data_IF_291772229494
#
_entry.id   IF_291772229494
#
_cell.length_a   1.000
_cell.length_b   1.000
_cell.length_c   1.000
_cell.angle_alpha   90.00
_cell.angle_beta   90.00
_cell.angle_gamma   90.00
#
_symmetry.space_group_name_H-M   'P 1'
#
loop_
_entity.id
_entity.type
_entity.pdbx_description
1 polymer ?
#
# COMPACT_ATOMS: atom_id res chain seq x y z
N UNK A 1 11.36 -3.92 22.80
CA UNK A 1 12.29 -3.88 21.33
C UNK A 1 10.95 -3.50 20.49
N UNK A 2 11.43 -3.00 19.27
CA UNK A 2 10.23 -2.47 18.81
C UNK A 2 10.47 -3.42 16.69
N UNK A 3 9.91 -4.21 16.70
CA UNK A 3 9.92 -5.26 15.31
C UNK A 3 9.66 -4.09 14.41
N UNK A 4 10.74 -3.84 13.44
CA UNK A 4 10.38 -3.21 12.29
C UNK A 4 9.30 -4.47 11.22
N UNK A 5 8.30 -3.89 11.14
CA UNK A 5 7.47 -5.13 10.37
C UNK A 5 7.72 -4.26 8.88
N UNK A 6 8.45 -5.37 8.15
CA UNK A 6 8.45 -4.54 6.56
C UNK A 6 7.35 -5.60 5.88
N UNK A 7 6.52 -5.07 4.85
CA UNK A 7 5.59 -6.03 4.55
C UNK A 7 6.33 -6.39 3.02
N UNK A 8 6.70 -7.45 2.23
CA UNK A 8 7.49 -7.38 0.97
C UNK A 8 6.29 -8.14 0.23
N UNK A 9 6.04 -7.28 -0.96
CA UNK A 9 5.11 -7.70 -1.87
C UNK A 9 6.06 -7.91 -3.06
N UNK A 10 6.60 -9.62 -2.46
CA UNK A 10 7.42 -9.60 -3.58
C UNK A 10 7.35 -10.29 -5.10
N UNK A 11 6.19 -11.20 -5.22
CA UNK A 11 5.51 -11.74 -6.44
C UNK A 11 4.65 -12.45 -5.99
N UNK A 12 3.80 -12.99 -7.29
CA UNK A 12 2.02 -13.39 -7.55
C UNK A 12 1.29 -12.45 -6.80
N UNK A 13 0.09 -12.86 -6.91
CA UNK A 13 -1.41 -12.70 -6.27
C UNK A 13 -1.34 -12.34 -4.75
N UNK A 14 -1.71 -11.34 -3.96
CA UNK A 14 -1.21 -11.55 -2.64
C UNK A 14 -2.73 -10.80 -2.25
N UNK A 15 -3.22 -11.14 -1.28
CA UNK A 15 -4.66 -10.71 -0.87
C UNK A 15 -4.58 -10.90 0.94
N UNK A 16 -4.55 -9.55 1.17
CA UNK A 16 -4.65 -9.01 3.09
C UNK A 16 -5.94 -8.82 3.40
N UNK A 17 -6.28 -9.14 4.57
CA UNK A 17 -7.82 -9.04 5.30
C UNK A 17 -7.91 -9.11 6.69
N UNK A 18 -8.45 -7.73 7.12
CA UNK A 18 -8.36 -7.78 8.76
C UNK A 18 -7.33 -8.00 8.93
N UNK A 19 -5.84 -7.22 8.60
CA UNK A 19 -4.62 -7.17 9.57
C UNK A 19 -4.27 -5.88 9.83
N UNK A 20 -3.59 -6.09 10.71
CA UNK A 20 -2.78 -4.35 11.19
C UNK A 20 -1.08 -4.29 10.38
N UNK A 21 -1.22 -3.72 9.89
CA UNK A 21 0.11 -3.33 8.76
C UNK A 21 0.97 -1.99 9.34
N UNK A 22 2.10 -2.07 9.80
CA UNK A 22 2.42 -1.07 10.89
C UNK A 22 4.18 -0.58 9.82
N UNK A 23 4.74 0.95 9.65
CA UNK A 23 5.86 0.67 9.33
C UNK A 23 6.26 2.60 9.37
N UNK A 24 7.28 2.86 8.43
CA UNK A 24 7.60 4.32 8.49
C UNK A 24 7.83 4.53 7.06
N UNK A 25 8.68 4.53 6.23
CA UNK A 25 9.22 4.71 5.04
C UNK A 25 9.37 3.28 4.41
N UNK A 26 8.43 3.58 2.87
CA UNK A 26 7.79 2.28 2.24
C UNK A 26 7.75 0.94 2.72
N UNK A 27 6.74 1.16 3.82
CA UNK A 27 6.36 -0.41 4.41
C UNK A 27 5.81 -1.53 3.71
N UNK A 28 5.19 -0.44 2.85
CA UNK A 28 4.42 -1.59 1.79
C UNK A 28 4.77 -1.73 0.46
N UNK A 29 6.03 -2.37 0.37
CA UNK A 29 6.60 -2.02 -1.03
C UNK A 29 6.71 -3.59 -1.83
N UNK A 30 6.97 -3.70 -3.12
CA UNK A 30 7.53 -4.58 -4.00
C UNK A 30 7.02 -4.46 -5.26
N UNK A 31 6.58 -5.82 -5.99
CA UNK A 31 6.02 -5.79 -7.36
C UNK A 31 4.98 -6.91 -7.53
N UNK A 32 4.04 -7.33 -6.76
CA UNK A 32 3.15 -8.16 -6.37
C UNK A 32 2.01 -7.81 -7.16
N UNK A 33 1.31 -8.23 -7.09
CA UNK A 33 -0.18 -8.19 -7.53
C UNK A 33 -1.66 -8.31 -5.78
N UNK A 34 -0.71 -7.37 -5.38
CA UNK A 34 -1.55 -6.57 -3.82
C UNK A 34 -2.70 -5.92 -3.92
N UNK A 35 -3.59 -7.54 -3.01
CA UNK A 35 -5.15 -6.54 -2.07
C UNK A 35 -4.94 -6.46 -0.96
N UNK A 36 -5.20 -5.11 -0.22
CA UNK A 36 -4.94 -5.23 1.27
C UNK A 36 -6.68 -4.63 1.56
N UNK A 37 -7.29 -5.01 2.18
CA UNK A 37 -8.79 -4.48 2.43
C UNK A 37 -9.24 -4.90 3.87
N UNK A 38 -10.29 -4.06 4.07
CA UNK A 38 -10.37 -4.21 5.49
C UNK A 38 -9.20 -4.34 6.75
N UNK A 39 -8.57 -3.49 6.07
CA UNK A 39 -7.16 -3.66 7.51
C UNK A 39 -7.24 -1.96 7.99
N UNK A 40 -6.30 -2.30 8.88
CA UNK A 40 -5.67 -0.99 9.82
C UNK A 40 -4.19 -1.00 9.07
N UNK A 41 -3.92 0.36 8.98
CA UNK A 41 -2.47 0.87 8.06
C UNK A 41 -2.24 1.82 9.35
N UNK A 42 -1.39 1.31 10.13
CA UNK A 42 -0.72 2.48 11.21
C UNK A 42 0.94 2.78 11.03
N UNK A 43 0.99 4.20 10.39
CA UNK A 43 1.86 5.24 10.29
C UNK A 43 2.61 5.89 11.44
N UNK A 44 4.08 5.05 11.41
CA UNK A 44 4.96 5.11 13.10
C UNK A 44 6.00 6.68 12.57
N UNK A 45 6.42 6.82 13.68
CA UNK A 45 7.13 7.74 13.80
C UNK A 45 8.85 7.72 13.02
N UNK A 46 9.14 8.36 11.64
CA UNK A 46 10.26 7.49 11.47
C UNK A 46 11.49 8.65 12.24
N UNK A 47 12.79 8.21 11.70
CA UNK A 47 13.87 8.88 12.16
C UNK A 47 14.09 10.08 11.96
N UNK A 48 14.83 11.15 12.54
CA UNK A 48 14.92 12.37 13.03
C UNK A 48 14.95 12.77 10.96
N UNK A 49 14.56 13.77 10.25
CA UNK A 49 15.04 14.06 8.91
C UNK A 49 14.28 13.04 7.97
N UNK A 50 13.50 11.99 8.44
CA UNK A 50 12.96 11.28 7.42
C UNK A 50 11.51 11.74 6.88
N UNK A 51 11.10 11.12 5.73
CA UNK A 51 9.64 11.55 5.47
C UNK A 51 9.03 9.98 5.63
N UNK A 52 7.65 9.73 5.65
CA UNK A 52 6.68 8.84 5.66
C UNK A 52 6.21 8.46 4.29
N UNK A 53 6.34 7.48 3.63
CA UNK A 53 5.86 6.67 2.23
C UNK A 53 4.71 5.64 2.70
N UNK A 54 3.68 5.56 2.26
CA UNK A 54 3.06 4.49 2.85
C UNK A 54 3.38 3.19 1.66
N UNK A 55 3.40 3.49 0.72
CA UNK A 55 3.70 2.21 -0.55
C UNK A 55 4.97 2.73 -1.06
N UNK A 56 5.60 1.88 -1.83
CA UNK A 56 6.33 2.17 -2.65
C UNK A 56 6.44 1.01 -3.96
N UNK A 57 5.42 0.78 -4.89
CA UNK A 57 5.49 -0.11 -5.85
C UNK A 57 6.11 0.05 -7.11
N UNK A 58 6.81 -1.15 -6.92
CA UNK A 58 8.46 -1.53 -7.81
C UNK A 58 7.93 -2.08 -8.93
N UNK A 59 6.49 -1.73 -9.94
CA UNK A 59 5.98 -2.06 -11.46
C UNK A 59 7.48 -1.42 -12.33
N UNK A 60 8.17 -2.41 -13.18
CA UNK A 60 9.38 -1.69 -14.26
C UNK A 60 8.92 -2.17 -15.31
N UNK A 61 7.68 -2.40 -15.63
CA UNK A 61 7.54 -2.59 -16.93
C UNK A 61 5.58 -2.72 -17.11
N UNK A 62 5.58 -1.39 -18.38
CA UNK A 62 4.31 -1.42 -18.80
C UNK A 62 3.41 -2.33 -19.02
N UNK A 63 3.58 -3.55 -19.00
CA UNK A 63 2.60 -4.74 -19.46
C UNK A 63 2.79 -5.50 -18.14
N UNK A 64 3.27 -5.37 -17.39
CA UNK A 64 2.84 -6.48 -16.20
C UNK A 64 1.69 -6.02 -16.04
N UNK A 65 1.11 -7.00 -14.77
CA UNK A 65 0.17 -6.60 -14.29
C UNK A 65 -0.30 -6.79 -12.82
N UNK A 66 0.76 -6.11 -12.19
CA UNK A 66 1.32 -6.14 -10.97
C UNK A 66 0.87 -5.11 -10.56
N UNK A 67 0.72 -4.18 -8.75
CA UNK A 67 0.41 -3.24 -8.58
C UNK A 67 -0.36 -3.42 -7.05
N UNK A 68 -0.42 -2.58 -6.31
CA UNK A 68 -0.98 -2.50 -5.15
C UNK A 68 -2.26 -2.11 -4.58
N UNK A 69 -3.27 -2.37 -3.83
CA UNK A 69 -4.49 -1.77 -4.06
C UNK A 69 -4.91 -2.24 -2.26
N UNK A 70 -5.61 -0.78 -2.21
CA UNK A 70 -5.63 -0.54 -0.59
C UNK A 70 -6.83 -0.24 -0.73
N UNK A 71 -7.62 -1.11 0.03
CA UNK A 71 -9.62 -0.85 -0.36
C UNK A 71 -10.40 -1.07 0.94
N UNK A 72 -10.89 0.18 1.53
CA UNK A 72 -11.18 -0.06 2.66
C UNK A 72 -11.00 -0.36 4.05
N UNK A 73 -9.96 0.34 4.24
CA UNK A 73 -8.69 0.69 4.90
C UNK A 73 -8.79 1.32 5.66
N UNK A 74 -8.33 1.74 6.89
CA UNK A 74 -8.29 3.21 7.84
C UNK A 74 -6.53 3.51 7.98
N UNK A 75 -6.38 4.27 7.30
CA UNK A 75 -4.35 4.78 7.39
C UNK A 75 -4.52 5.81 8.69
N UNK A 76 -4.01 5.64 9.61
CA UNK A 76 -3.93 5.91 10.99
C UNK A 76 -2.34 6.39 11.10
N UNK A 77 -1.96 7.51 12.38
CA UNK A 77 -0.61 7.59 12.40
C UNK A 77 -0.64 7.21 14.06
N UNK A 78 0.71 6.13 14.31
CA UNK A 78 1.07 5.72 15.37
C UNK A 78 0.63 6.95 16.48
N UNK A 79 0.67 7.14 18.06
CA UNK A 79 0.70 8.06 19.22
C UNK A 79 1.63 8.57 19.19
N UNK A 80 2.93 8.40 19.09
CA UNK A 80 4.34 8.97 18.67
C UNK A 80 4.50 9.66 17.64
N UNK A 81 3.62 9.51 16.51
CA UNK A 81 3.64 10.59 15.00
C UNK A 81 2.65 12.00 15.41
N UNK A 82 1.74 11.38 16.57
CA UNK A 82 0.34 12.58 16.72
C UNK A 82 1.09 14.11 16.63
N UNK A 83 1.94 13.75 17.94
CA UNK A 83 2.72 15.46 18.19
C UNK A 83 3.59 16.23 17.07
N UNK A 84 3.56 15.08 16.35
CA UNK A 84 5.06 15.87 14.90
C UNK A 84 3.75 15.48 13.96
N UNK A 85 2.67 15.41 13.39
CA UNK A 85 2.40 14.69 12.31
C UNK A 85 1.88 15.65 11.42
N UNK A 86 2.27 16.63 11.60
CA UNK A 86 2.10 18.23 10.98
C UNK A 86 3.59 18.58 10.00
N UNK A 87 4.68 17.89 10.85
CA UNK A 87 6.26 18.57 10.83
C UNK A 87 6.48 17.44 10.24
N UNK A 88 6.48 16.22 10.42
CA UNK A 88 6.75 15.03 9.00
C UNK A 88 6.11 14.82 8.43
N UNK A 89 6.15 15.00 7.29
CA UNK A 89 5.82 14.80 6.20
C UNK A 89 5.00 13.14 6.05
N UNK A 90 4.19 12.87 5.80
CA UNK A 90 3.56 11.45 5.33
C UNK A 90 2.62 11.63 3.57
N UNK A 91 3.36 10.89 3.06
CA UNK A 91 2.89 10.53 1.85
C UNK A 91 2.14 8.84 1.75
N UNK A 92 1.43 9.34 0.96
CA UNK A 92 0.32 7.60 0.26
C UNK A 92 1.34 6.75 -0.14
N UNK A 93 2.23 7.20 -0.80
CA UNK A 93 3.19 6.25 -1.67
C UNK A 93 4.49 7.32 -2.84
N UNK A 94 5.55 6.86 -3.13
CA UNK A 94 6.21 7.11 -4.09
C UNK A 94 7.06 5.99 -5.15
N UNK A 95 6.81 6.64 -6.25
CA UNK A 95 7.35 5.32 -7.48
C UNK A 95 8.58 5.02 -7.49
N UNK A 96 9.12 3.80 -6.40
CA UNK A 96 9.88 3.12 -6.83
C UNK A 96 10.42 2.98 -7.97
N UNK A 97 9.31 2.48 -9.19
CA UNK A 97 9.88 2.20 -10.42
C UNK A 97 9.25 3.19 -11.58
N UNK A 98 9.75 3.26 -13.04
CA UNK A 98 9.30 3.68 -13.96
C UNK A 98 7.54 3.54 -14.18
N UNK A 99 6.68 2.33 -13.96
CA UNK A 99 5.67 2.01 -14.41
C UNK A 99 4.92 1.94 -12.45
N UNK A 100 5.12 2.40 -11.52
CA UNK A 100 4.30 1.95 -10.56
C UNK A 100 3.18 2.39 -10.53
N UNK A 101 2.43 1.05 -10.06
CA UNK A 101 0.84 1.41 -9.71
C UNK A 101 -0.01 1.06 -8.51
N UNK A 102 -0.34 1.93 -7.87
CA UNK A 102 -1.13 2.28 -6.48
C UNK A 102 -2.44 2.33 -6.76
N UNK A 103 -3.02 1.78 -6.15
CA UNK A 103 -4.94 1.79 -5.71
C UNK A 103 -5.10 2.37 -4.57
N UNK A 104 -5.84 3.30 -3.93
CA UNK A 104 -5.70 4.05 -2.32
C UNK A 104 -7.51 4.29 -2.51
N UNK A 105 -8.41 3.10 -2.49
CA UNK A 105 -10.12 3.16 -2.70
C UNK A 105 -11.13 2.95 -1.18
N UNK A 106 -11.91 3.59 -1.18
CA UNK A 106 -12.37 3.40 0.66
C UNK A 106 -12.16 3.49 1.36
N UNK A 107 -10.74 4.11 1.45
CA UNK A 107 -10.30 4.46 2.95
C UNK A 107 -10.84 6.01 3.87
N UNK A 108 -10.32 5.24 4.93
CA UNK A 108 -10.08 6.52 5.92
C UNK A 108 -8.80 6.96 5.86
N UNK A 109 -8.42 8.01 5.34
CA UNK A 109 -7.03 9.07 5.67
C UNK A 109 -7.28 10.02 6.67
N UNK A 110 -6.29 9.49 7.45
CA UNK A 110 -6.04 11.03 8.60
C UNK A 110 -5.27 11.72 7.97
N UNK A 111 -5.40 13.04 9.06
CA UNK A 111 -5.33 14.51 8.98
C UNK A 111 -3.48 14.93 8.32
N UNK A 112 -2.78 13.60 8.80
CA UNK A 112 -1.33 13.94 8.70
C UNK A 112 -0.74 13.63 7.54
N UNK A 113 -1.89 12.82 6.35
CA UNK A 113 -1.25 12.85 5.20
C UNK A 113 -0.98 14.08 4.14
N UNK A 114 0.02 14.44 3.85
CA UNK A 114 0.23 15.58 2.91
C UNK A 114 -1.13 15.75 2.29
N UNK A 115 -1.52 17.26 1.51
CA UNK A 115 -2.98 17.55 1.01
C UNK A 115 -2.31 17.04 -0.28
N UNK A 116 -0.87 17.24 -1.19
CA UNK A 116 -0.15 16.90 -2.24
C UNK A 116 -0.22 15.39 -2.10
N UNK A 117 -0.56 14.27 -1.09
CA UNK A 117 -0.85 13.05 -1.24
C UNK A 117 0.29 11.84 -1.62
N UNK A 118 0.42 12.08 -2.65
CA UNK A 118 1.96 11.40 -3.25
C UNK A 118 3.13 12.49 -3.23
N UNK A 119 4.10 11.82 -3.13
CA UNK A 119 5.81 12.08 -3.09
C UNK A 119 6.85 11.48 -4.31
N UNK A 120 7.13 12.46 -5.22
CA UNK A 120 8.59 11.83 -6.18
C UNK A 120 9.38 11.10 -5.41
N UNK A 121 9.72 10.40 -6.12
CA UNK A 121 10.90 9.38 -6.16
C UNK A 121 12.17 10.17 -6.35
N UNK A 122 12.57 10.60 -7.15
CA UNK A 122 13.10 11.73 -7.56
C UNK A 122 13.46 12.64 -8.69
N UNK A 123 13.04 13.85 -8.79
CA UNK A 123 12.56 14.92 -9.49
C UNK A 123 11.48 14.18 -10.63
N UNK A 124 11.33 14.19 -11.75
CA UNK A 124 10.64 14.48 -12.53
C UNK A 124 10.22 12.45 -12.90
N UNK A 125 11.20 11.49 -12.00
CA UNK A 125 10.79 10.37 -12.59
C UNK A 125 9.57 9.75 -12.34
N UNK A 126 9.42 9.34 -13.41
CA UNK A 126 7.78 7.86 -13.54
C UNK A 126 6.73 8.81 -13.38
N UNK A 127 6.50 10.49 -13.64
CA UNK A 127 5.09 11.15 -12.94
C UNK A 127 4.44 11.42 -14.21
N UNK A 128 4.77 10.63 -15.75
CA UNK A 128 4.50 10.58 -16.40
C UNK A 128 4.00 9.00 -16.59
N UNK A 129 4.12 8.46 -16.60
CA UNK A 129 4.06 6.76 -16.77
C UNK A 129 3.51 6.12 -15.62
N UNK A 130 3.41 6.57 -14.50
CA UNK A 130 2.70 6.14 -13.56
C UNK A 130 1.16 5.80 -13.15
N UNK A 131 0.83 5.21 -12.67
CA UNK A 131 -0.48 5.00 -12.14
C UNK A 131 -1.01 4.96 -10.77
N UNK A 132 -1.29 6.18 -10.41
CA UNK A 132 -1.59 6.52 -8.73
C UNK A 132 -3.11 6.80 -9.00
N UNK A 133 -3.58 6.13 -8.49
CA UNK A 133 -5.67 6.10 -8.41
C UNK A 133 -6.06 6.71 -6.76
N UNK A 134 -7.25 7.65 -6.75
CA UNK A 134 -8.18 7.61 -5.42
C UNK A 134 -9.18 7.65 -5.94
N UNK A 135 -10.30 6.58 -4.85
CA UNK A 135 -11.74 6.32 -5.52
C UNK A 135 -12.33 6.24 -3.82
N UNK A 136 -13.46 7.28 -4.19
CA UNK A 136 -14.24 7.61 -2.72
C UNK A 136 -13.73 7.29 -1.25
N UNK A 137 -12.34 7.89 -1.10
CA UNK A 137 -11.57 7.98 0.39
C UNK A 137 -12.23 9.09 1.18
N UNK A 138 -12.20 8.40 2.93
CA UNK A 138 -12.94 9.50 3.36
C UNK A 138 -11.83 9.85 4.29
N UNK A 139 -12.87 11.00 5.45
CA UNK A 139 -11.88 11.45 6.43
C UNK A 139 -11.07 12.37 6.04
N UNK A 140 -10.13 13.52 6.91
CA UNK A 140 -9.60 14.78 6.66
C UNK A 140 -8.62 14.95 6.08
N UNK A 141 -8.10 13.49 5.64
CA UNK A 141 -6.52 13.06 4.82
C UNK A 141 -6.88 13.02 3.58
N UNK A 142 -8.43 13.42 2.99
CA UNK A 142 -9.40 12.63 1.88
C UNK A 142 -9.58 13.91 0.89
N UNK A 143 -9.67 14.86 0.71
CA UNK A 143 -9.55 16.29 0.25
C UNK A 143 -8.46 15.57 -0.94
N UNK A 144 -9.05 16.19 -1.94
CA UNK A 144 -8.22 16.01 -3.45
C UNK A 144 -7.49 17.26 -4.02
N UNK A 145 -8.30 17.82 -4.15
CA UNK A 145 -8.38 19.64 -4.84
C UNK A 145 -6.39 19.94 -4.41
N UNK A 146 -5.65 19.39 -3.42
CA UNK A 146 -4.30 20.21 -3.86
C UNK A 146 -3.46 18.58 -4.08
N UNK A 147 -3.88 17.70 -4.56
CA UNK A 147 -3.00 16.68 -5.28
C UNK A 147 -1.85 17.12 -5.90
N UNK A 148 -0.61 16.28 -6.14
CA UNK A 148 0.20 16.77 -7.01
C UNK A 148 -0.94 16.44 -8.70
N UNK A 149 -0.44 17.86 -9.41
CA UNK A 149 -1.14 17.62 -10.96
C UNK A 149 0.24 16.75 -11.97
N UNK A 150 0.27 15.62 -11.22
CA UNK A 150 0.96 14.70 -12.29
C UNK A 150 -0.09 13.97 -13.44
N UNK A 151 0.65 13.49 -14.48
CA UNK A 151 0.00 12.88 -15.86
C UNK A 151 -0.13 11.47 -15.49
N UNK A 152 0.50 10.85 -14.43
CA UNK A 152 0.40 9.53 -13.84
C UNK A 152 -0.93 9.65 -12.83
N UNK A 153 -1.50 10.76 -12.23
CA UNK A 153 -2.27 10.89 -10.85
C UNK A 153 -3.71 10.83 -11.60
N UNK A 154 -4.52 10.21 -10.83
CA UNK A 154 -5.96 10.51 -11.72
C UNK A 154 -6.95 10.23 -9.94
N UNK A 155 -7.98 11.06 -9.92
CA UNK A 155 -8.94 10.57 -8.57
C UNK A 155 -10.08 10.07 -9.77
N UNK A 156 -10.02 8.48 -9.42
CA UNK A 156 -11.67 7.89 -10.29
C UNK A 156 -12.72 8.12 -9.70
N UNK A 157 -13.77 8.72 -10.54
CA UNK A 157 -15.15 9.52 -10.85
C UNK A 157 -16.31 8.00 -11.23
N UNK A 158 -15.63 7.89 -12.26
CA UNK A 158 -16.47 6.64 -12.42
C UNK A 158 -16.06 5.07 -11.51
N UNK A 159 -17.80 4.82 -11.07
CA UNK A 159 -17.48 3.62 -10.44
C UNK A 159 -17.26 2.28 -11.27
N UNK A 160 -16.99 1.80 -12.37
CA UNK A 160 -16.84 0.92 -13.45
C UNK A 160 -15.40 1.29 -13.47
N UNK A 161 -14.72 2.02 -13.17
CA UNK A 161 -12.91 2.11 -13.72
C UNK A 161 -12.49 1.37 -12.11
N UNK A 162 -13.35 2.13 -11.35
CA UNK A 162 -13.05 1.38 -9.62
C UNK A 162 -13.05 0.00 -9.26
N UNK A 163 -14.30 -0.61 -9.72
CA UNK A 163 -14.94 -2.30 -10.11
C UNK A 163 -13.15 -2.87 -10.30
N UNK A 164 -12.70 -2.40 -11.36
CA UNK A 164 -11.05 -3.24 -11.74
C UNK A 164 -10.15 -3.51 -11.34
N UNK A 165 -10.12 -2.85 -9.69
CA UNK A 165 -9.25 -2.61 -8.68
C UNK A 165 -9.79 -3.67 -7.68
N UNK A 166 -11.25 -3.74 -7.60
CA UNK A 166 -11.51 -5.41 -6.72
C UNK A 166 -10.58 -6.89 -6.35
N UNK A 167 -11.40 -7.36 -5.64
CA UNK A 167 -10.47 -8.69 -5.32
C UNK A 167 -11.14 -9.46 -6.94
N UNK A 168 -11.96 -9.80 -6.95
CA UNK A 168 -12.31 -10.06 -8.66
C UNK A 168 -12.00 -10.39 -9.72
N UNK A 169 -11.69 -8.89 -10.16
CA UNK A 169 -10.88 -8.35 -11.29
C UNK A 169 -9.51 -8.78 -11.43
N UNK A 170 -9.15 -8.09 -10.00
CA UNK A 170 -7.66 -7.57 -9.65
C UNK A 170 -6.79 -8.91 -9.47
N UNK A 171 -6.98 -9.50 -8.57
CA UNK A 171 -5.89 -10.84 -7.97
C UNK A 171 -6.51 -11.81 -9.02
N UNK A 172 -7.85 -11.99 -9.82
CA UNK A 172 -8.08 -12.78 -10.38
C UNK A 172 -9.37 -14.14 -9.00
N UNK A 173 -9.70 -13.35 -7.75
CA UNK A 173 -10.32 -14.21 -6.66
C UNK A 173 -11.26 -14.97 -7.04
N UNK A 174 -11.71 -15.34 -8.58
CA UNK A 174 -12.88 -15.87 -8.81
C UNK A 174 -12.41 -17.34 -10.00
N UNK A 175 -10.78 -17.65 -9.63
CA UNK A 175 -10.18 -18.45 -10.48
C UNK A 175 -10.51 -20.01 -9.40
N UNK A 176 -11.83 -20.60 -9.69
CA UNK A 176 -12.43 -22.15 -9.39
C UNK A 176 -11.48 -22.75 -8.24
N UNK A 177 -12.96 -22.87 -7.40
CA UNK A 177 -13.26 -23.76 -6.53
C UNK A 177 -14.43 -24.01 -6.02
N UNK A 178 -15.05 -25.27 -6.43
CA UNK A 178 -16.37 -25.35 -5.84
C UNK A 178 -16.01 -26.10 -3.99
N UNK A 179 -15.30 -25.27 -3.37
CA UNK A 179 -15.21 -24.97 -1.87
C UNK A 179 -14.96 -24.00 -1.50
N UNK A 180 -15.92 -23.55 -0.89
CA UNK A 180 -16.24 -22.45 0.36
C UNK A 180 -15.07 -22.16 1.27
N UNK A 181 -13.71 -22.57 1.19
CA UNK A 181 -12.82 -21.97 2.14
C UNK A 181 -13.34 -20.34 2.31
N UNK A 182 -13.76 -20.35 3.76
CA UNK A 182 -13.90 -18.93 3.79
C UNK A 182 -12.63 -18.09 3.38
N UNK A 183 -13.29 -16.62 3.32
CA UNK A 183 -11.68 -16.01 2.80
C UNK A 183 -11.90 -15.66 4.56
N UNK A 184 -10.74 -16.21 5.46
CA UNK A 184 -10.02 -15.62 6.93
C UNK A 184 -9.22 -15.80 6.71
N UNK A 185 -7.65 -15.07 6.35
CA UNK A 185 -6.49 -15.42 6.07
C UNK A 185 -6.42 -13.98 6.53
N UNK A 186 -6.01 -13.51 7.90
CA UNK A 186 -4.67 -12.73 8.45
C UNK A 186 -3.21 -13.22 8.35
N UNK A 187 -2.61 -13.12 7.44
CA UNK A 187 -0.99 -13.10 7.86
C UNK A 187 -0.74 -12.33 9.15
N UNK A 188 -1.41 -12.95 10.26
CA UNK A 188 -0.80 -12.37 11.36
C UNK A 188 0.69 -12.39 11.55
N UNK A 189 1.48 -12.67 11.12
CA UNK A 189 2.98 -12.29 12.02
C UNK A 189 2.56 -12.12 13.53
N UNK A 190 2.11 -13.05 14.55
CA UNK A 190 2.09 -13.01 15.81
C UNK A 190 2.98 -14.26 15.87
N UNK A 191 4.42 -14.19 16.60
CA UNK A 191 5.14 -14.84 17.03
C UNK A 191 4.76 -15.98 17.58
N UNK A 192 4.65 -16.96 17.41
CA UNK A 192 4.49 -18.96 18.10
C UNK A 192 3.38 -19.58 18.17
N UNK A 193 2.94 -20.18 17.07
CA UNK A 193 2.91 -21.29 17.15
C UNK A 193 2.59 -22.39 16.04
N UNK A 194 3.82 -23.44 16.08
CA UNK A 194 4.31 -24.57 15.50
C UNK A 194 2.74 -25.29 14.86
N UNK A 195 2.55 -25.04 13.88
CA UNK A 195 1.88 -26.40 13.09
C UNK A 195 2.70 -26.35 11.66
N UNK A 196 3.12 -27.52 11.35
CA UNK A 196 3.51 -27.91 9.93
C UNK A 196 2.46 -27.93 8.44
N UNK A 197 2.90 -26.92 7.33
CA UNK A 197 2.23 -27.17 6.26
C UNK A 197 3.22 -26.20 5.42
N UNK A 198 3.92 -27.47 4.60
CA UNK A 198 4.92 -26.91 3.37
C UNK A 198 3.86 -25.78 2.36
N UNK A 199 4.52 -24.70 2.13
CA UNK A 199 4.51 -24.42 0.83
C UNK A 199 5.44 -23.25 0.42
N UNK A 200 6.55 -23.07 -0.12
CA UNK A 200 7.79 -22.47 -1.03
C UNK A 200 8.30 -20.96 0.27
N UNK A 201 9.29 -21.46 1.09
CA UNK A 201 9.83 -20.52 1.28
C UNK A 201 10.98 -19.74 0.44
N UNK A 202 10.32 -18.71 0.50
CA UNK A 202 11.57 -17.94 -0.21
C UNK A 202 12.65 -16.92 0.99
N UNK A 203 14.17 -17.11 0.68
CA UNK A 203 14.51 -16.50 2.09
C UNK A 203 15.03 -14.81 1.24
N UNK A 204 14.45 -14.50 2.95
CA UNK A 204 14.80 -12.74 2.72
C UNK A 204 16.47 -12.58 2.10
N UNK A 205 16.47 -12.41 1.24
CA UNK A 205 18.40 -11.67 1.28
C UNK A 205 17.56 -10.46 2.03
N UNK A 206 18.89 -10.32 2.72
CA UNK A 206 18.88 -8.94 3.92
C UNK A 206 19.91 -8.18 2.86
N UNK A 207 19.35 -7.22 1.93
CA UNK A 207 20.27 -6.23 2.01
C UNK A 207 20.00 -4.75 2.65
N UNK A 208 21.29 -5.05 3.93
CA UNK A 208 21.76 -3.98 4.50
C UNK A 208 22.19 -3.06 2.84
N UNK A 209 22.07 -1.64 2.78
CA UNK A 209 22.17 -0.38 2.47
C UNK A 209 22.57 0.46 3.30
N UNK A 210 23.98 0.57 3.21
CA UNK A 210 24.43 1.59 3.95
C UNK A 210 23.56 3.27 3.57
#
# INVERSE_FOLDING_TARGET
MLTKTRYTTQAHHQFYRNCIISGTVDFIFGDATALIQNSLIVVRRPGDGQKNAVTAQGRSERRETTGIVIQNCRIVPEQKLVPERFKIQTSLGRPWKMYTRTVIMECTLGDFIQPAGWMEWNRNFALDTLCYREYANRGPGAATSRRVNWKGYKVITNRNEALQFTAGPFIQGNLGSTCATAFRYCVSFVSSCFLNLKWYYIPVLQLEQE
#
